data_IF_128317941179
#
_entry.id   IF_128317941179
#
_cell.length_a   1.000
_cell.length_b   1.000
_cell.length_c   1.000
_cell.angle_alpha   90.00
_cell.angle_beta   90.00
_cell.angle_gamma   90.00
#
_symmetry.space_group_name_H-M   'P 1'
#
loop_
_entity.id
_entity.type
_entity.pdbx_description
1 polymer ?
#
# COMPACT_ATOMS: atom_id res chain seq x y z
N UNK A 1 3.37 -7.34 -37.83
CA UNK A 1 2.78 -8.24 -37.11
C UNK A 1 3.39 -9.55 -36.50
N UNK A 2 4.34 -9.15 -35.86
CA UNK A 2 5.42 -10.42 -35.36
C UNK A 2 6.66 -9.75 -34.74
N UNK A 3 5.97 -8.97 -33.70
CA UNK A 3 7.66 -8.48 -32.53
C UNK A 3 6.67 -8.51 -31.44
N UNK A 4 5.52 -8.60 -30.78
CA UNK A 4 4.80 -8.54 -29.79
C UNK A 4 5.16 -9.51 -28.28
N UNK A 5 5.00 -11.03 -28.92
CA UNK A 5 5.33 -12.24 -28.03
C UNK A 5 6.35 -12.54 -27.52
N UNK A 6 7.49 -11.58 -27.36
CA UNK A 6 8.67 -12.47 -26.82
C UNK A 6 8.95 -11.68 -25.36
N UNK A 7 8.03 -10.49 -25.00
CA UNK A 7 8.13 -10.21 -24.09
C UNK A 7 7.58 -10.57 -22.80
N UNK A 8 6.66 -10.94 -22.91
CA UNK A 8 5.44 -11.78 -22.17
C UNK A 8 6.08 -13.74 -22.10
N UNK A 9 6.48 -14.01 -22.74
CA UNK A 9 7.24 -15.39 -22.89
C UNK A 9 8.52 -15.10 -21.30
N UNK A 10 9.20 -13.97 -21.64
CA UNK A 10 10.11 -14.01 -21.11
C UNK A 10 9.89 -13.72 -19.16
N UNK A 11 8.72 -13.12 -19.02
CA UNK A 11 7.93 -12.81 -17.63
C UNK A 11 7.79 -13.87 -16.91
N UNK A 12 6.86 -14.56 -17.81
CA UNK A 12 6.10 -15.99 -17.60
C UNK A 12 7.30 -16.89 -17.07
N UNK A 13 8.80 -17.17 -18.03
CA UNK A 13 9.82 -17.94 -17.94
C UNK A 13 10.72 -17.43 -15.77
N UNK A 14 10.69 -16.34 -15.94
CA UNK A 14 11.52 -15.57 -15.20
C UNK A 14 10.35 -16.05 -13.59
N UNK A 15 9.13 -15.99 -14.23
CA UNK A 15 8.26 -16.51 -12.93
C UNK A 15 8.57 -17.92 -12.26
N UNK A 16 8.34 -18.64 -13.39
CA UNK A 16 8.02 -20.23 -13.16
C UNK A 16 9.64 -20.81 -12.61
N UNK A 17 10.93 -19.74 -12.97
CA UNK A 17 12.37 -20.25 -12.56
C UNK A 17 12.29 -19.64 -11.19
N UNK A 18 11.43 -18.73 -10.70
CA UNK A 18 11.37 -18.06 -9.13
C UNK A 18 10.70 -19.09 -8.61
N UNK A 19 9.54 -19.67 -8.70
CA UNK A 19 8.34 -20.49 -8.21
C UNK A 19 9.34 -21.84 -8.17
N UNK A 20 10.02 -22.29 -8.81
CA UNK A 20 10.84 -23.50 -8.63
C UNK A 20 11.87 -23.46 -7.67
N UNK A 21 12.52 -21.93 -7.40
CA UNK A 21 13.53 -21.98 -6.31
C UNK A 21 12.88 -22.00 -4.89
N UNK A 22 11.73 -21.32 -4.96
CA UNK A 22 10.56 -21.33 -3.64
C UNK A 22 10.23 -22.80 -3.19
N UNK A 23 9.99 -24.05 -4.05
CA UNK A 23 9.61 -25.24 -3.84
C UNK A 23 10.94 -26.04 -3.86
N UNK A 24 12.30 -25.64 -4.05
CA UNK A 24 13.37 -26.26 -3.69
C UNK A 24 14.17 -26.29 -2.06
N UNK A 25 12.77 -25.06 -1.09
CA UNK A 25 13.12 -24.89 -0.27
C UNK A 25 12.72 -25.59 0.75
N UNK A 26 11.52 -26.45 0.03
CA UNK A 26 10.38 -27.01 1.07
C UNK A 26 10.68 -28.77 1.39
N UNK A 27 11.92 -29.28 0.97
CA UNK A 27 12.37 -30.68 1.33
C UNK A 27 13.70 -30.39 2.34
N UNK A 28 13.02 -30.45 3.94
CA UNK A 28 14.22 -30.39 4.83
C UNK A 28 13.50 -30.88 5.82
N UNK A 29 12.83 -32.09 5.96
CA UNK A 29 13.15 -33.36 6.77
C UNK A 29 12.40 -32.98 8.42
N UNK A 30 11.31 -33.40 8.59
CA UNK A 30 10.90 -34.51 9.74
C UNK A 30 12.12 -34.54 10.44
N UNK A 31 12.35 -34.58 11.70
CA UNK A 31 13.31 -35.30 12.48
C UNK A 31 12.29 -35.32 13.90
N UNK A 32 11.83 -36.30 14.24
CA UNK A 32 11.18 -36.55 15.48
C UNK A 32 12.65 -36.72 16.52
N UNK A 33 11.86 -36.25 17.51
CA UNK A 33 12.32 -36.59 18.89
C UNK A 33 11.18 -36.57 20.08
N UNK A 34 11.21 -37.55 20.78
CA UNK A 34 10.73 -38.29 21.39
C UNK A 34 11.40 -38.16 22.65
N UNK A 35 11.23 -38.07 23.85
CA UNK A 35 11.67 -38.80 25.10
C UNK A 35 10.72 -37.75 26.47
N UNK A 36 10.40 -39.07 27.08
CA UNK A 36 9.40 -39.33 27.91
C UNK A 36 10.40 -39.36 29.06
N UNK A 37 10.32 -38.51 30.00
CA UNK A 37 10.62 -38.73 31.46
C UNK A 37 9.49 -37.94 32.64
N UNK A 38 9.29 -39.63 32.94
CA UNK A 38 8.32 -39.58 34.47
C UNK A 38 9.42 -38.94 35.56
N UNK A 39 8.78 -37.58 36.03
CA UNK A 39 8.97 -37.64 37.55
C UNK A 39 8.02 -37.06 38.53
N UNK A 40 8.44 -38.30 39.19
CA UNK A 40 7.10 -38.10 40.78
C UNK A 40 6.19 -36.84 40.82
N UNK A 41 5.46 -36.99 41.61
CA UNK A 41 4.33 -35.73 42.97
C UNK A 41 5.24 -35.51 43.66
N UNK A 42 5.52 -34.21 44.47
CA UNK A 42 4.80 -33.29 45.41
C UNK A 42 4.78 -32.22 45.41
N UNK A 43 3.40 -32.56 46.09
CA UNK A 43 1.89 -31.25 46.09
C UNK A 43 2.83 -30.41 47.14
N UNK A 44 3.13 -28.88 46.43
CA UNK A 44 2.92 -27.83 47.41
C UNK A 44 2.47 -26.65 46.73
N UNK A 45 1.14 -26.79 47.19
CA UNK A 45 0.25 -25.37 47.19
C UNK A 45 1.35 -24.16 47.44
N UNK A 46 1.93 -23.47 46.21
CA UNK A 46 2.24 -22.29 46.03
C UNK A 46 1.29 -21.33 46.00
N UNK A 47 0.70 -20.39 46.51
CA UNK A 47 -0.16 -19.26 46.57
C UNK A 47 0.04 -18.86 45.17
N UNK A 48 -0.66 -18.57 44.61
CA UNK A 48 -0.92 -17.88 43.35
C UNK A 48 -0.21 -16.77 42.85
N UNK A 49 1.01 -15.65 42.93
CA UNK A 49 1.17 -14.71 42.93
C UNK A 49 0.41 -14.37 42.30
N UNK A 50 -0.54 -13.50 42.32
CA UNK A 50 -1.58 -12.38 41.46
C UNK A 50 -0.21 -11.32 40.93
N UNK A 51 0.42 -11.53 39.72
CA UNK A 51 0.87 -11.02 39.01
C UNK A 51 -0.45 -9.62 38.31
N UNK A 52 -0.31 -8.97 38.33
CA UNK A 52 -0.87 -7.84 38.33
C UNK A 52 -0.56 -7.03 37.14
N UNK A 53 -0.92 -7.93 35.77
CA UNK A 53 -0.09 -7.90 34.37
C UNK A 53 -0.88 -6.53 34.31
N UNK A 54 -0.44 -4.94 34.40
CA UNK A 54 -0.61 -4.02 34.07
C UNK A 54 -0.94 -4.16 32.32
N UNK A 55 -1.86 -3.91 32.22
CA UNK A 55 -2.74 -3.95 31.03
C UNK A 55 -1.61 -2.76 29.62
N UNK A 56 -0.56 -3.09 29.01
CA UNK A 56 0.27 -2.46 27.75
C UNK A 56 -0.50 -1.31 27.54
N UNK A 57 -0.11 -0.31 27.42
CA UNK A 57 -1.40 0.75 26.51
C UNK A 57 -0.85 0.43 25.11
N UNK A 58 -2.03 0.15 24.07
CA UNK A 58 -1.30 0.06 22.80
C UNK A 58 -1.25 1.23 21.99
N UNK A 59 -2.00 2.55 22.37
CA UNK A 59 -1.80 3.78 22.32
C UNK A 59 -0.99 4.62 23.19
N UNK A 60 -0.64 4.92 21.99
CA UNK A 60 1.09 6.77 22.35
C UNK A 60 0.64 7.39 21.86
N UNK A 61 0.40 8.91 22.41
CA UNK A 61 0.45 10.14 21.78
C UNK A 61 1.65 10.48 22.03
N UNK A 62 2.19 10.91 21.34
CA UNK A 62 3.47 12.02 21.25
C UNK A 62 3.02 13.41 20.81
N UNK A 63 3.77 14.47 20.32
CA UNK A 63 3.72 15.64 20.03
C UNK A 63 2.65 16.04 18.33
N UNK A 64 3.54 14.82 17.74
CA UNK A 64 3.70 14.83 16.15
C UNK A 64 2.35 13.74 15.39
N UNK A 65 2.57 12.92 16.60
CA UNK A 65 1.82 11.61 16.32
C UNK A 65 0.75 10.93 17.14
N UNK A 66 -0.18 10.00 16.95
CA UNK A 66 -0.87 9.13 17.19
C UNK A 66 0.09 7.48 16.96
N UNK A 67 0.79 6.74 18.04
CA UNK A 67 1.11 5.27 17.60
C UNK A 67 0.51 4.32 18.36
N UNK A 68 -0.10 3.24 17.44
CA UNK A 68 -0.80 2.19 17.65
C UNK A 68 0.67 1.52 17.93
N UNK A 69 0.39 0.39 18.66
CA UNK A 69 1.00 -1.21 19.06
C UNK A 69 0.15 -2.01 18.55
N UNK A 70 0.96 -2.62 17.22
CA UNK A 70 0.29 -3.60 16.56
C UNK A 70 0.53 -5.39 17.01
N UNK A 71 2.14 -5.45 17.48
CA UNK A 71 2.51 -6.10 17.65
C UNK A 71 1.84 -6.25 18.90
N UNK A 72 1.48 -5.65 19.76
CA UNK A 72 1.15 -6.47 21.15
C UNK A 72 0.13 -6.48 21.45
N UNK A 73 -1.05 -6.19 20.25
CA UNK A 73 -2.39 -6.51 20.24
C UNK A 73 -2.84 -7.93 19.84
N UNK A 74 -3.16 -8.77 20.60
CA UNK A 74 -3.38 -10.22 20.56
C UNK A 74 -4.43 -10.48 19.22
N UNK A 75 -5.23 -9.57 18.81
CA UNK A 75 -6.01 -9.78 17.61
C UNK A 75 -5.33 -9.63 16.23
N UNK A 76 -4.18 -8.82 16.45
CA UNK A 76 -3.40 -8.80 15.02
C UNK A 76 -3.21 -9.95 14.22
N UNK A 77 -2.78 -11.19 15.53
CA UNK A 77 -2.62 -12.25 14.60
C UNK A 77 -3.38 -13.18 13.54
N UNK A 78 -4.58 -12.87 13.21
CA UNK A 78 -6.16 -13.12 12.93
C UNK A 78 -6.77 -12.05 11.84
N UNK A 79 -6.48 -11.12 11.91
CA UNK A 79 -6.43 -9.89 11.55
C UNK A 79 -5.54 -8.99 10.05
N UNK A 80 -6.15 -8.72 9.03
CA UNK A 80 -5.85 -7.51 7.76
C UNK A 80 -5.55 -6.77 8.42
N UNK A 81 -4.74 -5.77 7.68
CA UNK A 81 -4.11 -4.32 8.38
C UNK A 81 -5.47 -3.19 7.71
N UNK A 82 -6.29 -3.71 7.16
CA UNK A 82 -7.59 -2.97 7.14
C UNK A 82 -8.59 -3.09 8.52
N UNK A 83 -8.77 -4.14 8.81
CA UNK A 83 -9.20 -4.45 10.09
C UNK A 83 -8.61 -3.91 11.42
N UNK A 84 -7.20 -3.99 11.10
CA UNK A 84 -6.40 -3.11 12.48
C UNK A 84 -6.81 -1.57 12.61
N UNK A 85 -6.67 -1.07 11.33
CA UNK A 85 -6.71 0.22 11.04
C UNK A 85 -8.04 1.11 11.74
N UNK A 86 -9.49 -0.02 11.90
CA UNK A 86 -10.57 0.72 12.22
C UNK A 86 -10.75 0.75 13.74
N UNK A 87 -9.43 0.47 14.58
CA UNK A 87 -9.64 0.51 15.95
C UNK A 87 -8.52 1.46 16.29
N UNK A 88 -7.67 1.84 15.32
CA UNK A 88 -6.90 3.21 15.65
C UNK A 88 -7.44 4.52 15.43
N UNK A 89 -7.40 5.36 16.85
CA UNK A 89 -7.97 7.00 16.63
C UNK A 89 -7.56 7.61 15.68
N UNK A 90 -8.11 8.40 15.03
CA UNK A 90 -8.06 9.46 14.22
C UNK A 90 -8.30 8.81 12.48
N UNK A 91 -8.37 7.62 12.42
CA UNK A 91 -8.36 6.62 11.38
C UNK A 91 -9.68 6.15 11.18
N UNK A 92 -10.53 6.38 10.44
CA UNK A 92 -12.05 5.93 9.65
C UNK A 92 -12.22 5.03 8.95
N UNK A 93 -12.56 4.04 8.45
CA UNK A 93 -13.37 3.42 7.57
C UNK A 93 -14.55 3.11 7.36
N UNK A 94 -15.00 3.35 6.12
CA UNK A 94 -16.65 3.33 5.96
C UNK A 94 -17.19 1.93 5.84
N UNK A 95 -18.62 1.80 5.08
CA UNK A 95 -18.77 0.67 5.08
C UNK A 95 -18.39 0.16 3.27
N UNK A 96 -18.19 1.22 3.04
CA UNK A 96 -17.57 0.71 1.70
C UNK A 96 -15.84 0.91 1.38
N UNK A 97 -15.56 0.06 2.64
CA UNK A 97 -13.96 0.51 3.01
C UNK A 97 -13.53 1.48 2.51
N UNK A 98 -13.52 3.17 2.53
CA UNK A 98 -12.91 4.11 2.29
C UNK A 98 -12.10 4.53 3.84
N UNK A 99 -10.95 4.68 3.32
CA UNK A 99 -9.85 5.15 4.31
C UNK A 99 -10.07 6.39 4.38
N UNK A 100 -10.30 6.97 5.61
CA UNK A 100 -10.24 8.50 5.94
C UNK A 100 -9.31 8.56 7.35
N UNK A 101 -7.76 9.66 7.42
CA UNK A 101 -7.19 9.92 8.13
C UNK A 101 -7.56 11.07 8.70
N UNK A 102 -8.06 11.41 9.92
CA UNK A 102 -8.34 12.89 10.37
C UNK A 102 -9.73 13.86 9.77
N UNK A 103 -10.36 12.57 9.31
CA UNK A 103 -11.49 13.08 8.37
C UNK A 103 -11.24 12.89 6.88
N UNK A 104 -10.06 13.18 6.32
CA UNK A 104 -9.84 13.60 5.15
C UNK A 104 -9.02 12.19 4.88
N UNK A 105 -10.06 12.29 3.11
CA UNK A 105 -9.12 11.35 2.50
C UNK A 105 -7.79 12.06 1.39
N UNK A 106 -7.68 12.90 1.81
CA UNK A 106 -6.23 13.53 0.96
C UNK A 106 -5.08 13.02 2.44
N UNK A 107 -4.59 12.25 2.30
CA UNK A 107 -3.45 11.79 3.21
C UNK A 107 -2.01 10.64 2.47
N UNK A 108 -1.29 10.75 2.97
CA UNK A 108 -0.16 9.59 2.28
C UNK A 108 0.27 8.61 2.97
N UNK A 109 0.40 7.42 2.44
CA UNK A 109 0.63 6.49 3.60
C UNK A 109 2.41 6.08 2.84
N UNK A 110 3.09 5.81 4.24
CA UNK A 110 4.55 5.78 4.60
C UNK A 110 4.66 4.22 4.75
N UNK A 111 5.82 3.18 4.59
CA UNK A 111 6.50 2.19 4.39
C UNK A 111 7.88 2.70 5.77
N UNK A 112 7.68 2.73 7.18
CA UNK A 112 9.01 2.56 7.57
C UNK A 112 9.22 4.20 7.42
N UNK A 113 8.65 4.79 7.85
CA UNK A 113 8.69 6.59 7.55
C UNK A 113 9.07 6.87 6.15
N UNK A 114 8.99 6.12 5.27
CA UNK A 114 9.19 6.54 3.66
C UNK A 114 7.83 6.66 3.05
N UNK A 115 7.64 7.41 1.98
CA UNK A 115 6.35 7.43 0.44
C UNK A 115 6.59 5.54 0.47
N UNK A 116 5.38 5.23 -0.06
CA UNK A 116 5.28 3.91 -0.56
C UNK A 116 4.15 4.61 -1.80
N UNK A 117 4.60 4.18 -3.02
CA UNK A 117 3.77 4.78 -3.52
C UNK A 117 2.81 3.51 -4.19
N UNK A 118 3.37 1.78 -3.55
CA UNK A 118 2.43 0.67 -3.63
C UNK A 118 1.21 0.93 -2.76
N UNK A 119 1.55 1.75 -1.62
CA UNK A 119 0.17 1.79 -0.71
C UNK A 119 -0.44 2.98 -1.69
N UNK A 120 -0.73 3.56 -2.45
CA UNK A 120 -1.48 5.15 -2.51
C UNK A 120 -2.67 4.64 -3.83
N UNK A 121 -3.60 5.29 -4.30
CA UNK A 121 -4.64 5.38 -4.90
C UNK A 121 -5.56 4.50 -4.95
N UNK A 122 -6.44 4.06 -5.19
CA UNK A 122 -7.69 3.66 -5.57
C UNK A 122 -7.83 2.12 -4.80
N UNK A 123 -6.45 1.37 -4.90
CA UNK A 123 -6.47 -0.19 -4.90
C UNK A 123 -5.78 -0.11 -2.99
N UNK A 124 -6.00 1.23 -2.52
CA UNK A 124 -4.93 1.46 -1.52
C UNK A 124 -5.50 -0.21 -0.01
N UNK A 125 -7.17 0.25 -0.59
CA UNK A 125 -8.04 -1.15 0.46
C UNK A 125 -7.63 -2.35 0.17
N UNK A 126 -7.41 -2.83 -1.16
CA UNK A 126 -6.75 -4.31 -1.44
C UNK A 126 -5.86 -4.93 -0.93
N UNK A 127 -4.59 -3.76 -0.72
CA UNK A 127 -3.37 -4.13 -0.79
C UNK A 127 -3.47 -3.98 1.07
N UNK A 128 -4.26 -3.12 1.79
CA UNK A 128 -4.30 -3.21 3.04
C UNK A 128 -4.98 -4.64 3.49
N UNK A 129 -5.80 -4.99 3.27
CA UNK A 129 -6.07 -6.51 3.11
C UNK A 129 -5.48 -7.46 2.71
N UNK A 130 -4.49 -7.49 1.68
CA UNK A 130 -3.34 -8.32 1.51
C UNK A 130 -2.54 -8.61 2.79
N UNK A 131 -2.42 -7.29 3.19
CA UNK A 131 -1.56 -7.41 4.27
C UNK A 131 -1.72 -8.08 5.40
N UNK A 132 -1.30 -8.94 6.20
CA UNK A 132 -1.27 -9.55 7.82
C UNK A 132 -1.00 -8.45 8.41
N UNK A 133 -1.75 -8.07 9.24
CA UNK A 133 -1.71 -7.54 10.72
C UNK A 133 -0.42 -7.91 11.74
N UNK A 134 -0.33 -9.14 11.54
CA UNK A 134 0.54 -9.86 11.98
C UNK A 134 2.37 -9.29 11.69
N UNK A 135 2.63 -8.71 10.48
CA UNK A 135 3.40 -8.54 9.91
C UNK A 135 4.07 -6.93 10.24
N UNK A 136 3.21 -6.27 10.88
CA UNK A 136 2.68 -5.14 11.33
C UNK A 136 3.39 -4.85 12.94
N UNK A 137 4.91 -4.12 12.80
CA UNK A 137 5.01 -3.30 14.08
C UNK A 137 4.47 -2.83 14.94
N UNK A 138 4.12 -1.53 14.43
CA UNK A 138 3.61 -0.59 14.98
C UNK A 138 2.52 0.36 13.43
N UNK A 139 1.29 1.04 13.60
CA UNK A 139 0.76 2.42 12.97
C UNK A 139 1.31 3.40 13.32
N UNK A 140 1.78 4.25 12.66
CA UNK A 140 1.91 6.05 13.26
C UNK A 140 0.94 6.63 12.00
N UNK A 141 0.11 7.08 12.79
CA UNK A 141 -0.98 8.92 12.32
C UNK A 141 0.07 9.80 13.05
N UNK A 142 0.63 10.05 11.76
CA UNK A 142 1.05 11.72 11.99
C UNK A 142 0.54 12.86 11.59
N UNK A 143 -0.02 13.48 12.78
CA UNK A 143 -0.86 14.45 12.60
C UNK A 143 -0.30 16.00 11.61
N UNK A 144 0.75 16.41 12.23
CA UNK A 144 1.56 17.26 11.96
C UNK A 144 2.86 16.94 11.17
N UNK A 145 3.13 16.39 10.62
CA UNK A 145 4.08 16.30 9.25
C UNK A 145 5.13 17.57 9.55
N UNK A 146 6.15 17.60 10.46
CA UNK A 146 7.07 18.96 10.46
C UNK A 146 8.24 18.63 8.98
N UNK A 147 8.50 19.54 9.13
CA UNK A 147 10.00 19.82 7.83
C UNK A 147 10.13 18.79 7.23
N UNK A 148 10.24 17.57 7.43
CA UNK A 148 11.12 16.72 7.04
C UNK A 148 10.10 15.72 6.19
N UNK A 149 8.75 16.51 6.00
CA UNK A 149 7.82 15.43 5.05
C UNK A 149 7.67 16.61 3.77
N UNK A 150 7.13 16.08 2.69
CA UNK A 150 6.84 16.44 1.71
C UNK A 150 5.82 17.42 1.60
N UNK A 151 5.89 18.93 1.11
CA UNK A 151 4.91 19.88 1.37
C UNK A 151 3.60 19.91 0.54
N UNK A 152 3.53 18.58 -0.43
CA UNK A 152 2.56 18.43 -1.10
C UNK A 152 1.36 17.89 -0.53
N UNK A 153 1.04 18.57 -0.48
CA UNK A 153 -0.85 18.77 -0.21
C UNK A 153 -1.07 17.76 0.93
N UNK A 154 -0.76 17.35 1.70
CA UNK A 154 -0.86 16.40 2.60
C UNK A 154 -1.60 16.70 4.19
N UNK A 155 -2.41 16.60 4.66
CA UNK A 155 -3.07 16.74 5.97
C UNK A 155 -2.41 15.81 7.11
N UNK A 156 -2.28 14.21 6.22
CA UNK A 156 -1.94 13.57 7.30
C UNK A 156 -1.04 12.21 6.72
N UNK A 157 -0.23 11.78 7.64
CA UNK A 157 0.58 10.74 6.98
C UNK A 157 0.08 9.18 8.01
N UNK A 158 -0.32 8.40 7.00
CA UNK A 158 -0.36 7.33 7.79
C UNK A 158 0.85 6.15 7.57
N UNK A 159 1.76 6.19 8.49
CA UNK A 159 2.90 5.39 8.59
C UNK A 159 2.79 3.99 9.33
N UNK A 160 3.10 2.86 8.20
CA UNK A 160 3.17 1.12 8.57
C UNK A 160 4.84 0.53 8.67
N UNK A 161 4.92 0.92 10.23
CA UNK A 161 5.91 0.11 10.99
C UNK A 161 6.04 -1.18 10.42
N UNK A 162 6.91 -2.09 9.53
CA UNK A 162 6.80 -3.18 9.76
C UNK A 162 7.94 -4.20 10.94
N UNK A 163 7.67 -5.66 11.21
CA UNK A 163 8.19 -6.11 11.51
C UNK A 163 9.83 -6.17 11.62
N UNK A 164 10.66 -6.09 12.10
CA UNK A 164 11.95 -5.87 12.12
C UNK A 164 12.94 -6.75 13.38
N UNK A 165 13.12 -7.94 13.47
CA UNK A 165 13.67 -8.54 14.58
C UNK A 165 15.04 -8.86 14.65
N UNK A 166 15.46 -7.31 14.76
CA UNK A 166 17.19 -7.67 15.18
C UNK A 166 17.57 -8.45 15.95
N UNK A 167 16.81 -9.00 17.04
CA UNK A 167 17.30 -9.76 18.87
C UNK A 167 17.84 -11.45 18.78
N UNK A 168 16.51 -11.49 17.44
CA UNK A 168 16.79 -12.81 17.63
C UNK A 168 17.93 -13.86 16.52
N UNK A 169 18.57 -14.42 17.20
CA UNK A 169 19.60 -15.25 15.64
C UNK A 169 18.87 -16.73 15.73
N UNK A 170 18.47 -16.87 14.12
CA UNK A 170 18.28 -18.72 13.81
C UNK A 170 16.87 -17.53 12.78
N UNK A 171 15.73 -18.65 12.52
CA UNK A 171 14.57 -18.90 11.21
C UNK A 171 13.54 -18.41 12.28
N UNK A 172 12.71 -17.49 12.04
CA UNK A 172 11.38 -17.36 12.38
C UNK A 172 10.53 -17.06 11.18
N UNK A 173 9.10 -17.65 11.34
CA UNK A 173 8.04 -17.14 10.33
C UNK A 173 6.69 -17.67 10.66
N UNK A 174 5.76 -17.72 9.87
CA UNK A 174 4.10 -18.17 9.85
C UNK A 174 3.72 -18.49 8.28
N UNK A 175 3.06 -19.28 7.89
CA UNK A 175 2.60 -19.42 6.71
C UNK A 175 0.66 -19.27 6.86
N UNK A 176 -0.08 -18.25 6.47
CA UNK A 176 -1.36 -18.55 6.90
C UNK A 176 -1.93 -18.61 5.18
N UNK A 177 -3.45 -19.25 5.45
CA UNK A 177 -3.75 -19.49 3.80
C UNK A 177 -5.28 -19.44 4.38
N UNK A 178 -6.09 -19.04 3.83
CA UNK A 178 -7.66 -18.90 3.78
C UNK A 178 -8.64 -18.80 2.68
N UNK A 179 -9.59 -19.56 2.58
CA UNK A 179 -10.57 -19.87 1.24
C UNK A 179 -11.90 -19.24 2.15
N UNK A 180 -12.49 -18.24 1.10
CA UNK A 180 -14.34 -17.80 1.39
C UNK A 180 -15.39 -18.93 0.88
N UNK A 181 -16.67 -18.31 1.44
CA UNK A 181 -17.41 -19.57 0.97
C UNK A 181 -17.72 -19.20 -0.07
N UNK A 182 -17.10 -18.41 -1.56
CA UNK A 182 -17.20 -17.52 -2.66
C UNK A 182 -16.00 -18.58 -3.55
N UNK A 183 -15.48 -18.86 -2.81
CA UNK A 183 -14.22 -19.47 -4.00
C UNK A 183 -12.97 -18.90 -3.74
N UNK A 184 -13.12 -17.44 -3.02
CA UNK A 184 -11.51 -16.47 -3.13
C UNK A 184 -10.74 -16.87 -2.05
N UNK A 185 -9.43 -16.97 -2.94
CA UNK A 185 -7.79 -17.91 -1.88
C UNK A 185 -7.09 -16.65 -1.67
N UNK A 186 -6.63 -16.79 -0.73
CA UNK A 186 -5.58 -16.05 0.08
C UNK A 186 -4.40 -17.25 0.70
N UNK A 187 -3.40 -16.70 0.21
CA UNK A 187 -2.20 -17.60 0.77
C UNK A 187 -1.21 -16.14 1.64
N UNK A 188 -0.40 -16.30 2.41
CA UNK A 188 0.56 -15.63 3.16
C UNK A 188 1.56 -16.11 3.83
N UNK A 189 2.44 -15.85 3.66
CA UNK A 189 4.02 -16.13 4.18
C UNK A 189 4.87 -15.09 4.52
N UNK A 190 5.43 -15.36 5.92
CA UNK A 190 6.23 -13.97 6.43
C UNK A 190 7.73 -15.16 7.41
N UNK A 191 8.86 -14.87 6.67
CA UNK A 191 10.02 -15.59 7.22
C UNK A 191 11.35 -14.74 7.11
N UNK A 192 11.78 -14.57 8.52
CA UNK A 192 12.66 -14.04 9.45
C UNK A 192 13.80 -14.83 9.61
N UNK A 193 14.86 -14.20 9.13
CA UNK A 193 16.19 -14.67 9.62
C UNK A 193 17.35 -14.33 10.38
N UNK A 194 18.22 -14.07 11.14
CA UNK A 194 19.13 -13.48 11.75
C UNK A 194 20.43 -14.40 11.81
N UNK A 195 21.36 -14.33 10.74
CA UNK A 195 22.68 -15.05 10.56
C UNK A 195 24.18 -14.17 11.34
N UNK A 196 24.23 -14.32 12.23
CA UNK A 196 25.57 -13.27 12.79
C UNK A 196 25.06 -12.05 12.32
N UNK A 197 25.85 -11.04 11.13
CA UNK A 197 25.71 -9.76 11.77
C UNK A 197 24.18 -9.37 10.46
N UNK A 198 23.96 -10.25 9.60
CA UNK A 198 23.07 -10.31 8.28
C UNK A 198 21.49 -10.76 8.86
N UNK A 199 20.73 -9.98 8.89
CA UNK A 199 18.91 -10.04 9.12
C UNK A 199 18.34 -10.20 7.59
N UNK A 200 17.50 -11.38 7.60
CA UNK A 200 16.76 -11.33 6.21
C UNK A 200 15.42 -11.48 6.55
N UNK A 201 14.57 -10.72 5.85
CA UNK A 201 12.88 -10.79 5.61
C UNK A 201 12.15 -10.99 4.38
N UNK A 202 11.74 -12.38 4.46
CA UNK A 202 10.71 -11.99 3.53
C UNK A 202 9.27 -12.26 3.49
N UNK A 203 8.45 -11.86 2.83
CA UNK A 203 7.24 -11.85 2.98
C UNK A 203 6.30 -11.82 1.83
N UNK A 204 5.26 -12.56 1.54
CA UNK A 204 4.67 -12.80 -0.05
C UNK A 204 3.22 -13.15 0.19
N UNK A 205 2.41 -12.56 -0.28
CA UNK A 205 0.84 -12.77 -0.21
C UNK A 205 0.58 -12.86 -1.43
N UNK A 206 -0.06 -13.38 -1.67
CA UNK A 206 -1.26 -14.13 -2.71
C UNK A 206 -2.57 -13.83 -2.53
N UNK A 207 -3.30 -13.29 -3.21
CA UNK A 207 -4.93 -13.28 -3.10
C UNK A 207 -5.84 -13.39 -4.50
N UNK A 208 -6.36 -14.56 -4.86
CA UNK A 208 -7.39 -14.54 -5.18
C UNK A 208 -8.56 -14.23 -5.38
N UNK A 209 -9.39 -13.14 -6.02
CA UNK A 209 -10.73 -12.63 -5.25
C UNK A 209 -11.56 -13.26 -6.51
N UNK A 210 -12.57 -14.17 -6.16
CA UNK A 210 -13.77 -14.58 -6.92
C UNK A 210 -14.45 -13.56 -7.36
N UNK A 211 -15.27 -13.90 -8.23
CA UNK A 211 -16.33 -13.28 -9.07
C UNK A 211 -17.39 -12.79 -8.49
N UNK A 212 -17.77 -13.94 -7.98
CA UNK A 212 -18.83 -13.96 -6.67
C UNK A 212 -19.12 -13.33 -5.30
N UNK A 213 -18.08 -13.14 -5.41
CA UNK A 213 -17.35 -12.29 -3.63
C UNK A 213 -17.96 -11.14 -4.11
N UNK A 214 -17.48 -10.50 -5.21
CA UNK A 214 -17.76 -9.14 -5.84
C UNK A 214 -19.10 -8.94 -6.36
N UNK A 215 -19.72 -9.67 -6.87
CA UNK A 215 -20.93 -9.75 -7.38
C UNK A 215 -22.21 -8.57 -6.77
N UNK A 216 -22.67 -7.22 -6.85
CA UNK A 216 -23.46 -6.89 -6.50
C UNK A 216 -24.64 -5.83 -7.05
N UNK A 217 -26.01 -6.15 -7.02
CA UNK A 217 -26.74 -5.11 -7.45
C UNK A 217 -26.81 -3.63 -7.05
N UNK A 218 -27.02 -2.81 -8.10
CA UNK A 218 -26.82 -1.30 -7.97
C UNK A 218 -27.80 -0.43 -8.11
N UNK A 219 -28.44 0.24 -7.61
CA UNK A 219 -29.38 1.04 -7.89
C UNK A 219 -29.58 2.82 -7.76
N UNK A 220 -29.12 3.78 -8.16
CA UNK A 220 -29.13 4.94 -8.45
C UNK A 220 -30.25 5.68 -8.81
N UNK A 221 -30.21 6.80 -8.02
CA UNK A 221 -31.72 7.57 -8.47
C UNK A 221 -31.09 9.24 -8.00
N UNK A 222 -31.13 9.89 -9.07
CA UNK A 222 -30.33 11.26 -9.01
C UNK A 222 -31.85 12.09 -8.91
N UNK A 223 -31.71 13.08 -8.16
CA UNK A 223 -32.92 14.04 -8.86
C UNK A 223 -32.26 15.17 -8.52
N UNK A 224 -32.52 15.97 -9.92
CA UNK A 224 -32.39 17.28 -10.32
C UNK A 224 -32.97 18.37 -9.80
N UNK A 225 -32.90 19.04 -8.58
CA UNK A 225 -33.57 20.11 -8.31
C UNK A 225 -33.83 21.00 -9.08
N UNK A 226 -32.90 21.83 -9.76
CA UNK A 226 -33.41 23.10 -11.02
C UNK A 226 -34.26 23.12 -11.82
N UNK A 227 -33.97 21.36 -12.53
CA UNK A 227 -34.12 21.19 -13.58
C UNK A 227 -36.02 20.25 -13.31
N UNK A 228 -36.05 19.64 -12.40
CA UNK A 228 -36.82 18.80 -11.83
C UNK A 228 -36.62 17.71 -12.60
N UNK A 229 -35.50 17.37 -13.16
CA UNK A 229 -35.54 15.78 -13.65
C UNK A 229 -34.35 14.90 -12.60
N UNK A 230 -35.23 13.22 -13.12
CA UNK A 230 -34.66 12.31 -12.48
C UNK A 230 -33.91 11.71 -13.66
N UNK A 231 -32.11 10.94 -13.23
CA UNK A 231 -31.74 9.54 -13.89
C UNK A 231 -31.76 9.10 -12.76
N UNK A 232 -32.25 7.62 -13.18
CA UNK A 232 -32.11 6.11 -12.62
C UNK A 232 -31.33 5.46 -13.31
N UNK A 233 -30.21 4.93 -12.54
CA UNK A 233 -29.33 3.92 -12.98
C UNK A 233 -29.21 2.74 -11.73
N UNK A 234 -29.76 1.43 -12.87
CA UNK A 234 -29.53 0.16 -12.19
C UNK A 234 -29.04 -0.63 -12.99
N UNK A 235 -28.20 -1.58 -12.34
CA UNK A 235 -27.36 -2.65 -12.52
C UNK A 235 -26.71 -3.42 -11.65
N UNK A 236 -25.62 -4.37 -12.59
CA UNK A 236 -25.00 -5.49 -11.82
C UNK A 236 -23.16 -4.64 -11.83
N UNK A 237 -22.50 -5.28 -10.87
CA UNK A 237 -21.45 -5.12 -10.84
C UNK A 237 -20.53 -6.25 -10.50
N UNK A 238 -19.12 -7.03 -11.13
CA UNK A 238 -18.92 -7.92 -10.56
C UNK A 238 -16.82 -7.53 -10.96
N UNK A 239 -16.60 -8.03 -10.02
CA UNK A 239 -14.49 -7.75 -10.37
C UNK A 239 -14.06 -9.37 -9.98
N UNK A 240 -12.89 -9.84 -10.86
CA UNK A 240 -12.34 -11.29 -10.42
C UNK A 240 -10.85 -10.29 -10.49
N UNK A 241 -10.36 -10.41 -9.46
CA UNK A 241 -8.93 -10.11 -9.43
C UNK A 241 -7.81 -11.42 -8.64
N UNK A 242 -6.41 -10.81 -9.41
CA UNK A 242 -5.61 -11.60 -8.62
C UNK A 242 -4.53 -10.72 -7.88
N UNK A 243 -4.02 -11.01 -7.00
CA UNK A 243 -2.99 -10.05 -6.42
C UNK A 243 -1.64 -10.51 -5.75
N UNK A 244 -0.75 -10.48 -6.20
CA UNK A 244 0.53 -10.25 -5.38
C UNK A 244 1.06 -9.64 -5.14
N UNK A 245 1.58 -9.56 -3.62
CA UNK A 245 2.25 -8.49 -2.57
C UNK A 245 3.41 -9.12 -2.25
N UNK A 246 4.49 -8.23 -2.09
CA UNK A 246 5.80 -9.39 -1.33
C UNK A 246 6.44 -8.09 -1.19
N UNK A 247 7.57 -8.24 -0.02
CA UNK A 247 9.01 -7.53 0.26
C UNK A 247 10.16 -8.69 0.65
N UNK A 248 11.38 -7.92 0.30
CA UNK A 248 12.47 -8.82 0.67
C UNK A 248 13.08 -7.95 1.52
N UNK A 249 13.46 -7.98 2.65
CA UNK A 249 14.87 -6.90 3.13
C UNK A 249 15.89 -7.51 3.38
N UNK A 250 17.16 -6.97 3.82
CA UNK A 250 18.22 -7.38 4.35
C UNK A 250 18.96 -6.07 4.89
N UNK A 251 19.39 -6.68 6.18
CA UNK A 251 20.22 -5.53 7.11
C UNK A 251 21.23 -6.47 7.40
N UNK A 252 22.31 -5.61 7.42
CA UNK A 252 24.07 -5.94 7.63
C UNK A 252 24.22 -5.18 8.49
N UNK A 253 24.91 -5.50 10.00
CA UNK A 253 25.14 -4.90 10.68
C UNK A 253 26.97 -4.85 10.81
N UNK A 254 27.51 -3.82 9.85
CA UNK A 254 29.27 -3.70 9.62
C UNK A 254 29.44 -3.90 10.70
N UNK A 255 29.29 -3.12 11.96
CA UNK A 255 29.54 -2.83 13.07
C UNK A 255 28.61 -2.28 14.13
N UNK A 256 29.08 -2.15 15.21
CA UNK A 256 27.40 -1.19 16.27
C UNK A 256 27.24 0.26 16.24
N UNK A 257 28.42 0.80 15.19
CA UNK A 257 27.67 2.23 14.52
C UNK A 257 27.14 2.50 13.13
N UNK A 258 27.08 1.29 12.83
CA UNK A 258 27.53 1.27 10.77
C UNK A 258 26.26 -0.13 10.53
N UNK A 259 25.33 0.39 9.95
CA UNK A 259 24.08 -0.49 9.38
C UNK A 259 23.85 -0.45 8.27
N UNK A 260 24.01 -0.99 6.82
CA UNK A 260 23.35 -1.18 5.69
C UNK A 260 22.04 -2.21 5.72
N UNK A 261 20.91 -1.54 5.06
CA UNK A 261 19.85 -2.07 4.70
C UNK A 261 19.45 -1.65 3.10
N UNK A 262 19.16 -3.11 2.82
CA UNK A 262 18.53 -2.80 1.30
C UNK A 262 17.50 -3.67 1.45
N UNK A 263 16.18 -3.26 0.42
CA UNK A 263 14.88 -3.87 0.72
C UNK A 263 14.36 -3.26 -0.85
N UNK A 264 13.44 -4.42 -1.34
CA UNK A 264 12.62 -4.44 -2.58
C UNK A 264 11.27 -4.91 -2.27
N UNK A 265 9.98 -4.02 -2.74
CA UNK A 265 8.82 -4.38 -2.40
C UNK A 265 8.44 -4.41 -4.33
N UNK A 266 7.16 -5.71 -4.32
CA UNK A 266 6.35 -5.71 -5.08
C UNK A 266 4.98 -5.52 -5.07
N UNK A 267 4.15 -4.74 -5.74
CA UNK A 267 2.59 -5.23 -5.90
C UNK A 267 2.72 -5.62 -7.17
N UNK A 268 1.74 -6.76 -7.68
CA UNK A 268 1.49 -6.84 -8.78
C UNK A 268 -0.17 -7.10 -8.46
N UNK A 269 -1.32 -6.56 -9.24
CA UNK A 269 -2.98 -6.73 -9.41
C UNK A 269 -2.96 -7.31 -10.89
N UNK A 270 -3.70 -7.91 -11.14
CA UNK A 270 -4.74 -8.04 -12.31
C UNK A 270 -6.18 -8.38 -12.21
N UNK A 271 -6.78 -7.75 -12.88
CA UNK A 271 -8.42 -7.82 -12.92
C UNK A 271 -9.22 -7.76 -14.34
N UNK A 272 -10.70 -8.42 -13.53
CA UNK A 272 -11.26 -8.41 -15.21
C UNK A 272 -12.96 -7.86 -14.67
N UNK A 273 -13.68 -6.53 -14.72
CA UNK A 273 -14.50 -6.36 -14.21
C UNK A 273 -15.81 -6.11 -15.29
N UNK A 274 -16.49 -6.07 -15.05
CA UNK A 274 -17.97 -5.92 -15.50
C UNK A 274 -19.08 -5.29 -15.21
N UNK A 275 -19.26 -4.60 -15.69
CA UNK A 275 -20.35 -3.55 -15.08
C UNK A 275 -21.77 -3.74 -16.18
N UNK A 276 -22.54 -3.99 -15.84
CA UNK A 276 -24.12 -3.86 -16.34
C UNK A 276 -25.24 -3.23 -15.97
N UNK A 277 -25.35 -1.81 -16.89
CA UNK A 277 -26.49 -0.90 -16.19
C UNK A 277 -27.86 -0.73 -16.98
N UNK A 278 -28.57 -0.32 -16.92
CA UNK A 278 -29.37 -0.09 -17.64
C UNK A 278 -29.74 1.91 -16.99
N UNK A 279 -29.45 2.75 -17.85
CA UNK A 279 -29.61 4.55 -17.40
C UNK A 279 -30.47 4.88 -18.30
N UNK A 280 -31.31 5.76 -17.13
CA UNK A 280 -32.69 6.59 -18.07
C UNK A 280 -32.74 8.14 -17.44
N UNK A 281 -33.30 9.08 -18.27
CA UNK A 281 -33.33 9.94 -17.69
C UNK A 281 -34.92 10.89 -17.89
N UNK A 282 -35.32 11.16 -17.06
CA UNK A 282 -37.02 11.45 -17.30
C UNK A 282 -37.00 13.55 -16.84
N UNK A 283 -37.92 14.03 -17.70
CA UNK A 283 -37.99 15.26 -17.54
C UNK A 283 -39.22 15.35 -15.96
N UNK A 284 -39.67 16.44 -15.58
CA UNK A 284 -40.11 16.64 -14.46
C UNK A 284 -41.76 16.72 -15.05
N UNK A 285 -42.21 16.25 -15.88
CA UNK A 285 -43.43 15.72 -16.29
C UNK A 285 -43.18 13.78 -16.55
N UNK A 286 -42.29 13.90 -15.97
CA UNK A 286 -42.58 11.67 -16.08
C UNK A 286 -41.73 11.43 -17.91
N UNK A 287 -41.55 12.25 -18.62
CA UNK A 287 -41.26 11.90 -20.46
C UNK A 287 -40.05 11.42 -19.80
N UNK A 288 -39.53 10.25 -20.77
CA UNK A 288 -38.19 10.06 -21.28
C UNK A 288 -37.55 10.78 -22.22
N UNK A 289 -36.50 11.00 -21.28
CA UNK A 289 -35.52 12.15 -22.56
C UNK A 289 -34.77 11.40 -22.99
N UNK A 290 -33.79 10.15 -22.28
CA UNK A 290 -32.93 9.61 -23.05
C UNK A 290 -33.23 7.90 -22.53
N UNK A 291 -32.87 6.96 -22.68
CA UNK A 291 -32.60 5.45 -22.34
C UNK A 291 -31.82 5.10 -22.96
N UNK A 292 -30.56 4.00 -22.55
CA UNK A 292 -29.86 2.93 -23.11
C UNK A 292 -29.11 1.84 -22.36
N UNK A 293 -28.93 1.40 -22.40
CA UNK A 293 -28.39 -0.09 -21.85
C UNK A 293 -26.55 0.18 -21.74
N UNK A 294 -26.05 0.07 -21.15
CA UNK A 294 -24.30 -0.19 -20.91
C UNK A 294 -23.80 -1.12 -20.01
N UNK A 295 -22.63 -1.50 -21.35
CA UNK A 295 -21.97 -3.19 -20.82
C UNK A 295 -20.65 -2.55 -20.82
N UNK A 296 -20.07 -2.02 -19.57
CA UNK A 296 -18.59 -1.96 -19.35
C UNK A 296 -17.78 -2.93 -18.61
N UNK A 297 -16.38 -3.43 -20.12
CA UNK A 297 -15.51 -3.80 -19.16
C UNK A 297 -14.40 -3.62 -18.87
N UNK A 298 -13.25 -4.18 -18.04
CA UNK A 298 -12.05 -3.80 -17.75
C UNK A 298 -11.49 -5.36 -18.13
N UNK A 299 -11.25 -5.66 -19.11
CA UNK A 299 -10.30 -7.13 -19.54
C UNK A 299 -9.01 -6.68 -18.85
N UNK A 300 -8.87 -7.41 -18.13
CA UNK A 300 -6.91 -7.44 -18.12
C UNK A 300 -6.31 -6.86 -17.17
N UNK A 301 -7.30 -5.78 -16.64
CA UNK A 301 -6.66 -4.45 -16.33
C UNK A 301 -5.48 -5.11 -15.22
N UNK A 302 -4.71 -4.45 -15.32
CA UNK A 302 -3.04 -4.67 -14.66
C UNK A 302 -2.07 -3.54 -14.08
N UNK A 303 -1.90 -3.94 -12.71
CA UNK A 303 -1.07 -2.31 -12.47
C UNK A 303 -0.07 -3.43 -11.65
N UNK A 304 1.53 -3.14 -12.13
CA UNK A 304 2.66 -3.78 -11.56
C UNK A 304 3.28 -2.52 -10.70
N UNK A 305 3.69 -2.68 -9.48
CA UNK A 305 4.31 -1.93 -9.10
C UNK A 305 5.31 -2.33 -8.81
N UNK A 306 6.69 -1.69 -8.48
CA UNK A 306 8.30 -2.01 -7.68
C UNK A 306 8.92 -1.14 -7.26
N UNK A 307 9.46 -1.38 -5.58
CA UNK A 307 10.06 -0.40 -5.31
C UNK A 307 10.84 -1.35 -4.99
N UNK A 308 12.42 -0.21 -4.46
CA UNK A 308 13.75 -0.88 -4.06
C UNK A 308 14.14 0.58 -3.22
N UNK A 309 15.02 0.03 -2.00
CA UNK A 309 15.87 0.84 -1.39
C UNK A 309 16.98 0.19 -0.56
N UNK A 310 17.71 1.48 -0.63
CA UNK A 310 19.08 1.19 -0.08
C UNK A 310 19.01 2.35 1.30
N UNK A 311 19.48 1.52 2.19
CA UNK A 311 19.77 2.75 3.59
C UNK A 311 21.51 2.47 4.09
N UNK A 312 22.40 3.45 4.01
CA UNK A 312 23.13 3.38 5.22
C UNK A 312 23.05 4.57 6.29
N UNK A 313 23.38 3.74 7.60
CA UNK A 313 23.05 4.56 8.89
C UNK A 313 24.17 4.57 9.30
N UNK A 314 24.72 5.80 9.99
CA UNK A 314 25.82 5.76 10.70
C UNK A 314 25.21 6.46 12.26
N UNK A 315 25.54 6.00 12.98
CA UNK A 315 25.41 6.40 14.38
C UNK A 315 26.98 6.40 14.90
N UNK A 316 27.04 8.26 15.81
CA UNK A 316 28.47 8.49 16.56
C UNK A 316 28.23 7.72 17.64
N UNK A 317 29.35 8.22 18.65
CA UNK A 317 29.02 7.77 20.13
C UNK A 317 28.17 8.82 20.72
N UNK A 318 27.86 9.93 20.18
CA UNK A 318 26.66 10.77 21.18
C UNK A 318 25.32 9.48 20.80
N UNK A 319 24.90 9.46 21.70
CA UNK A 319 23.36 8.41 22.09
C UNK A 319 22.23 9.70 21.22
N UNK A 320 21.97 8.75 20.05
CA UNK A 320 21.00 9.63 19.27
C UNK A 320 20.92 10.30 18.11
N UNK A 321 22.67 10.46 17.72
CA UNK A 321 23.01 11.25 16.61
C UNK A 321 23.09 10.04 15.75
N UNK A 322 22.74 10.46 14.28
CA UNK A 322 22.60 9.67 13.53
C UNK A 322 22.93 10.51 12.46
N UNK A 323 23.48 10.03 11.11
CA UNK A 323 23.50 10.13 9.85
C UNK A 323 22.52 8.89 9.13
N UNK A 324 21.81 9.08 8.07
CA UNK A 324 21.31 8.44 7.16
C UNK A 324 21.16 9.03 5.89
N UNK A 325 21.75 8.16 5.01
CA UNK A 325 22.14 8.26 3.40
C UNK A 325 21.28 7.36 2.63
N UNK A 326 20.17 7.54 1.81
CA UNK A 326 19.25 6.46 1.32
C UNK A 326 19.00 7.36 -0.25
N UNK A 327 18.94 5.92 -1.21
CA UNK A 327 18.38 5.70 -2.08
C UNK A 327 16.98 5.24 -2.61
N UNK A 328 16.01 5.41 -3.31
CA UNK A 328 14.62 4.60 -3.40
C UNK A 328 14.63 5.21 -4.95
N UNK A 329 14.04 4.00 -4.86
CA UNK A 329 13.69 3.94 -7.08
C UNK A 329 12.06 3.18 -6.24
N UNK A 330 11.03 3.91 -7.49
CA UNK A 330 9.59 3.37 -6.96
C UNK A 330 9.36 3.51 -8.69
N UNK A 331 9.06 2.30 -9.10
CA UNK A 331 8.38 1.65 -10.49
C UNK A 331 7.01 1.59 -10.78
N UNK A 332 5.87 2.03 -11.10
CA UNK A 332 4.71 2.35 -11.79
C UNK A 332 4.06 1.56 -13.32
N UNK A 333 3.72 0.66 -13.50
CA UNK A 333 2.77 0.51 -14.56
C UNK A 333 1.77 -0.15 -14.62
N UNK A 334 1.06 0.45 -14.70
CA UNK A 334 -0.68 0.15 -15.13
C UNK A 334 -1.14 0.24 -16.17
N UNK A 335 -1.67 -0.55 -16.91
CA UNK A 335 -2.10 -0.95 -17.79
C UNK A 335 -3.60 -1.21 -17.66
N UNK A 336 -4.56 -0.30 -18.42
CA UNK A 336 -5.98 -0.51 -18.50
C UNK A 336 -6.30 -0.43 -19.85
N UNK A 337 -7.18 -2.06 -19.73
CA UNK A 337 -8.30 -2.04 -21.40
C UNK A 337 -9.50 -1.63 -20.75
N UNK A 338 -10.28 -0.72 -21.26
CA UNK A 338 -11.91 -0.48 -20.77
C UNK A 338 -12.41 -0.62 -22.23
N UNK A 339 -13.22 -1.49 -22.01
CA UNK A 339 -14.46 -1.62 -23.31
C UNK A 339 -15.77 -0.78 -22.66
N UNK A 340 -16.67 -0.25 -23.81
CA UNK A 340 -17.98 -0.01 -22.97
C UNK A 340 -19.14 -0.09 -24.59
N UNK A 341 -19.95 -0.36 -24.64
CA UNK A 341 -21.35 -1.13 -25.46
C UNK A 341 -22.10 -0.14 -24.84
N UNK A 342 -23.02 0.21 -25.87
CA UNK A 342 -24.11 1.15 -25.82
C UNK A 342 -25.40 0.00 -26.52
N UNK A 343 -26.23 0.06 -26.12
CA UNK A 343 -27.61 -0.96 -26.59
C UNK A 343 -28.80 -0.51 -26.33
N UNK A 344 -29.66 -0.60 -26.76
CA UNK A 344 -31.31 -0.41 -26.41
C UNK A 344 -31.34 1.21 -26.22
N UNK A 345 -30.92 2.45 -27.14
CA UNK A 345 -30.42 3.57 -27.18
C UNK A 345 -31.99 4.42 -27.61
N UNK A 346 -32.48 4.57 -26.80
CA UNK A 346 -33.53 5.81 -27.18
C UNK A 346 -33.25 7.24 -26.93
N UNK A 347 -33.35 8.16 -27.93
CA UNK A 347 -32.95 9.82 -27.87
C UNK A 347 -31.45 9.82 -26.85
N UNK A 348 -30.58 8.75 -27.17
CA UNK A 348 -29.00 9.06 -26.41
C UNK A 348 -28.63 9.40 -27.52
N UNK A 349 -27.83 10.91 -27.68
CA UNK A 349 -27.33 11.66 -27.85
C UNK A 349 -25.65 11.00 -28.22
N UNK A 350 -25.26 9.78 -29.07
CA UNK A 350 -23.82 9.45 -29.40
C UNK A 350 -23.87 9.05 -30.65
N UNK A 351 -23.01 9.75 -31.28
CA UNK A 351 -22.84 8.76 -32.37
C UNK A 351 -21.63 7.35 -33.10
N UNK A 352 -21.77 6.79 -31.71
CA UNK A 352 -20.69 5.31 -31.60
C UNK A 352 -22.12 4.45 -30.71
N UNK A 353 -21.53 3.24 -31.07
CA UNK A 353 -21.90 2.09 -30.10
C UNK A 353 -21.40 1.14 -29.38
N UNK A 354 -19.98 1.35 -29.31
CA UNK A 354 -19.20 1.18 -28.31
C UNK A 354 -17.69 2.25 -28.56
N UNK A 355 -16.87 2.06 -27.02
CA UNK A 355 -15.73 1.45 -27.86
C UNK A 355 -14.95 1.62 -26.94
N UNK A 356 -13.28 1.24 -27.26
CA UNK A 356 -12.42 0.40 -26.73
C UNK A 356 -11.35 2.02 -26.30
N UNK A 357 -10.96 1.65 -25.11
CA UNK A 357 -9.80 2.47 -24.31
C UNK A 357 -8.55 1.95 -24.13
N UNK A 358 -7.31 1.94 -24.31
CA UNK A 358 -6.27 1.38 -24.08
C UNK A 358 -5.00 2.42 -23.80
N UNK A 359 -5.25 2.10 -22.61
CA UNK A 359 -4.51 3.22 -21.59
C UNK A 359 -3.23 2.43 -21.02
N UNK A 360 -2.05 2.94 -21.66
CA UNK A 360 -0.24 2.15 -20.58
C UNK A 360 -0.32 3.52 -20.13
N UNK A 361 0.86 3.26 -18.88
CA UNK A 361 1.25 4.61 -18.22
C UNK A 361 2.65 3.54 -17.27
N UNK A 362 3.89 4.66 -17.35
CA UNK A 362 4.94 4.28 -17.36
C UNK A 362 5.44 5.52 -16.02
N UNK A 363 5.33 4.93 -14.99
CA UNK A 363 5.42 5.97 -13.55
C UNK A 363 7.61 5.64 -13.28
N UNK A 364 8.26 6.22 -13.11
CA UNK A 364 9.72 5.85 -12.30
C UNK A 364 9.64 7.12 -11.73
N UNK A 365 10.49 6.99 -10.54
CA UNK A 365 11.14 8.01 -9.15
C UNK A 365 12.02 7.09 -8.64
N UNK A 366 13.21 8.44 -8.58
CA UNK A 366 14.46 7.90 -8.40
C UNK A 366 14.25 9.29 -7.30
N UNK A 367 14.76 8.36 -6.06
CA UNK A 367 14.68 9.67 -4.71
C UNK A 367 16.75 9.76 -4.10
N UNK A 368 16.89 10.67 -4.01
CA UNK A 368 18.19 10.81 -2.73
C UNK A 368 18.19 11.34 -1.44
N UNK A 369 17.88 11.00 -0.55
CA UNK A 369 18.29 11.62 0.50
C UNK A 369 18.93 11.41 1.52
N UNK A 370 19.68 12.64 2.25
CA UNK A 370 20.55 12.54 3.44
C UNK A 370 19.63 13.37 4.85
N UNK A 371 19.65 12.64 5.57
CA UNK A 371 19.25 12.82 6.99
C UNK A 371 20.31 12.91 7.85
N UNK A 372 19.91 14.12 9.08
CA UNK A 372 21.15 14.23 10.17
C UNK A 372 20.48 14.65 11.22
N UNK A 373 20.52 13.59 12.44
CA UNK A 373 19.87 14.22 13.53
C UNK A 373 20.71 14.18 14.95
N UNK A 374 21.05 15.05 15.59
CA UNK A 374 22.40 15.84 16.64
C UNK A 374 21.09 16.22 17.88
N UNK A 375 20.90 14.90 19.20
CA UNK A 375 20.67 15.61 20.26
C UNK A 375 21.68 17.06 20.58
N UNK A 376 20.90 17.55 21.36
CA UNK A 376 22.11 18.57 22.79
C UNK A 376 21.86 19.00 23.87
N UNK A 377 22.08 17.86 24.76
CA UNK A 377 21.81 17.71 26.11
C UNK A 377 20.51 16.68 26.13
N UNK A 378 20.03 17.17 27.54
CA UNK A 378 18.80 16.31 27.67
C UNK A 378 17.24 17.07 27.07
N UNK A 379 17.16 18.10 26.55
CA UNK A 379 16.03 18.63 26.24
C UNK A 379 16.02 19.08 24.90
N UNK A 380 17.09 19.03 24.41
CA UNK A 380 17.30 19.61 22.45
C UNK A 380 17.71 18.58 21.12
N UNK A 381 17.14 18.70 20.14
CA UNK A 381 17.23 17.88 19.14
C UNK A 381 17.15 19.12 17.67
N UNK A 382 18.21 18.48 17.17
CA UNK A 382 18.12 19.14 15.69
C UNK A 382 17.81 18.25 14.69
N UNK A 383 17.12 18.12 13.84
CA UNK A 383 16.79 17.47 12.65
C UNK A 383 16.88 17.97 11.74
N UNK A 384 18.08 17.71 10.33
CA UNK A 384 18.12 18.14 9.06
C UNK A 384 18.23 17.66 8.36
N UNK A 385 17.98 17.97 6.82
CA UNK A 385 18.31 17.09 5.51
C UNK A 385 18.35 17.53 4.05
N UNK A 386 18.50 17.01 3.52
CA UNK A 386 18.60 17.28 2.08
C UNK A 386 17.40 16.19 1.04
N UNK A 387 16.77 16.68 0.04
CA UNK A 387 16.51 15.65 -0.83
C UNK A 387 16.46 15.94 -2.29
N UNK A 388 16.54 14.86 -3.19
CA UNK A 388 16.93 14.94 -4.09
C UNK A 388 15.35 14.10 -5.35
N UNK A 389 14.86 14.52 -6.07
CA UNK A 389 13.33 13.76 -6.81
C UNK A 389 13.68 13.93 -7.76
N UNK A 390 13.69 12.46 -8.82
CA UNK A 390 13.59 12.73 -10.47
C UNK A 390 12.52 12.12 -10.36
N UNK A 391 11.37 12.84 -10.93
CA UNK A 391 10.10 11.81 -11.78
C UNK A 391 10.23 11.94 -12.76
N UNK A 392 9.81 10.63 -13.61
CA UNK A 392 9.16 10.40 -15.14
C UNK A 392 8.30 9.39 -15.33
N UNK A 393 6.92 10.17 -16.02
CA UNK A 393 5.68 9.78 -16.06
C UNK A 393 5.78 10.34 -17.93
N UNK A 394 5.16 8.76 -18.10
CA UNK A 394 4.42 9.00 -19.30
C UNK A 394 3.12 8.01 -19.63
N UNK A 395 2.10 8.60 -20.13
CA UNK A 395 1.15 7.93 -20.39
C UNK A 395 0.82 7.98 -21.94
N UNK A 396 0.12 6.90 -22.50
CA UNK A 396 -0.51 6.59 -24.23
C UNK A 396 -1.92 6.05 -23.62
N UNK A 397 -2.80 6.98 -24.57
CA UNK A 397 -4.11 5.94 -24.42
C UNK A 397 -4.63 6.17 -26.03
N UNK A 398 -4.98 4.90 -26.14
CA UNK A 398 -5.44 4.96 -27.53
C UNK A 398 -7.43 4.92 -27.10
N UNK A 399 -8.45 5.66 -27.66
CA UNK A 399 -10.01 5.29 -27.87
C UNK A 399 -9.93 5.16 -29.34
N UNK A 400 -10.96 4.43 -29.49
CA UNK A 400 -11.25 3.19 -30.99
C UNK A 400 -12.57 3.41 -30.77
N UNK A 401 -13.47 3.78 -31.60
CA UNK A 401 -14.74 4.02 -31.66
C UNK A 401 -15.56 3.32 -32.93
N UNK A 402 -16.67 2.51 -32.66
CA UNK A 402 -17.30 1.66 -33.17
C UNK A 402 -18.05 2.86 -33.46
N UNK A 403 -18.36 3.48 -34.92
CA UNK A 403 -19.30 4.71 -35.27
C UNK A 403 -18.86 5.49 -36.86
N UNK A 404 -19.34 6.78 -36.24
CA UNK A 404 -18.94 7.93 -37.04
C UNK A 404 -17.76 8.64 -36.32
N UNK A 405 -17.69 8.70 -35.07
CA UNK A 405 -16.65 9.21 -34.48
C UNK A 405 -15.22 8.75 -34.71
N UNK A 406 -14.12 10.02 -34.97
CA UNK A 406 -13.03 9.27 -35.31
C UNK A 406 -11.70 8.82 -34.37
N UNK A 407 -11.27 7.99 -34.07
CA UNK A 407 -10.29 7.47 -32.74
C UNK A 407 -9.60 8.44 -32.72
N UNK A 408 -9.01 8.31 -31.11
CA UNK A 408 -8.64 9.47 -30.75
C UNK A 408 -7.08 8.77 -30.17
N UNK A 409 -5.74 9.53 -30.17
CA UNK A 409 -4.96 9.10 -29.28
C UNK A 409 -3.97 10.02 -28.45
N UNK A 410 -3.97 9.96 -27.42
CA UNK A 410 -3.44 10.70 -26.17
C UNK A 410 -2.07 10.54 -25.92
N UNK A 411 -1.09 11.42 -25.62
CA UNK A 411 0.31 11.05 -25.38
C UNK A 411 0.50 12.19 -24.36
N UNK A 412 1.02 11.61 -23.46
CA UNK A 412 1.63 12.58 -22.16
C UNK A 412 2.79 12.48 -21.47
N UNK A 413 4.00 13.37 -21.44
CA UNK A 413 4.74 13.26 -20.68
C UNK A 413 5.04 14.13 -19.94
N UNK A 414 5.47 14.00 -18.64
CA UNK A 414 5.53 14.93 -17.54
C UNK A 414 7.21 14.18 -16.40
N UNK A 415 7.83 15.12 -16.84
CA UNK A 415 9.00 15.24 -15.82
C UNK A 415 9.26 16.35 -15.05
N UNK A 416 9.70 15.85 -13.47
CA UNK A 416 9.91 16.41 -12.39
C UNK A 416 11.12 16.64 -11.76
N UNK A 417 11.76 17.76 -11.46
CA UNK A 417 12.84 17.61 -10.59
C UNK A 417 12.61 18.80 -9.49
N UNK A 418 12.59 17.54 -8.06
CA UNK A 418 12.76 18.49 -6.68
C UNK A 418 14.05 18.45 -5.93
N UNK A 419 14.47 19.52 -5.41
CA UNK A 419 15.21 19.78 -4.78
C UNK A 419 15.00 20.64 -3.34
N UNK A 420 15.02 19.44 -2.09
CA UNK A 420 14.47 20.45 -1.02
C UNK A 420 15.61 20.46 0.19
N UNK A 421 15.68 21.33 0.96
CA UNK A 421 16.73 20.94 1.85
C UNK A 421 15.57 21.49 3.32
N UNK A 422 16.01 21.16 4.73
CA UNK A 422 15.08 21.08 5.69
C UNK A 422 16.09 21.08 7.28
N UNK A 423 15.64 21.59 8.10
CA UNK A 423 16.03 22.03 9.00
C UNK A 423 14.76 22.24 10.23
N UNK A 424 14.90 21.09 11.37
CA UNK A 424 14.09 21.13 12.39
C UNK A 424 14.46 21.37 13.90
N UNK A 425 14.27 22.02 14.72
CA UNK A 425 14.53 22.33 16.15
C UNK A 425 13.13 21.73 16.87
N UNK A 426 13.58 21.10 18.04
CA UNK A 426 12.55 20.23 18.73
C UNK A 426 13.81 20.36 20.36
N UNK A 427 12.19 20.75 21.45
CA UNK A 427 12.74 20.84 22.40
C UNK A 427 11.39 20.05 23.44
N UNK A 428 12.14 19.35 24.39
CA UNK A 428 11.38 18.16 24.85
C UNK A 428 11.72 18.22 26.38
N UNK A 429 11.40 19.06 27.41
CA UNK A 429 11.08 18.95 29.04
C UNK A 429 10.14 18.51 29.82
N UNK A 430 9.98 17.69 30.54
CA UNK A 430 8.98 17.57 31.42
C UNK A 430 7.56 17.01 30.29
N UNK A 431 6.78 18.04 30.85
CA UNK A 431 5.46 18.28 29.81
C UNK A 431 5.10 19.08 28.54
N UNK A 432 6.07 19.55 28.66
CA UNK A 432 6.32 20.49 27.48
C UNK A 432 7.11 20.09 26.24
N UNK A 433 6.66 20.11 24.96
CA UNK A 433 7.27 20.05 23.83
C UNK A 433 6.99 20.99 23.02
N UNK A 434 8.08 21.28 22.02
CA UNK A 434 8.04 22.51 21.28
C UNK A 434 8.41 21.95 19.52
N UNK A 435 8.62 22.24 18.64
CA UNK A 435 9.42 21.63 17.49
C UNK A 435 8.74 23.24 16.61
N UNK A 436 9.82 23.77 16.14
CA UNK A 436 10.33 24.69 15.01
C UNK A 436 10.81 23.81 13.75
N UNK A 437 10.36 24.59 12.52
CA UNK A 437 10.99 23.31 11.38
C UNK A 437 10.70 24.63 10.51
N UNK A 438 11.93 24.39 9.35
CA UNK A 438 11.67 25.44 8.13
C UNK A 438 12.24 24.15 6.78
N UNK A 439 11.64 24.51 5.85
CA UNK A 439 11.59 23.89 4.29
C UNK A 439 11.65 24.65 3.75
N UNK A 440 12.75 24.40 2.06
CA UNK A 440 12.78 24.92 1.43
C UNK A 440 12.94 24.26 0.10
N UNK A 441 11.85 24.56 -1.00
CA UNK A 441 11.64 23.35 -2.07
C UNK A 441 11.85 24.33 -3.10
N UNK A 442 13.04 23.39 -4.22
CA UNK A 442 12.69 24.02 -5.59
C UNK A 442 11.93 23.02 -6.45
N UNK A 443 11.48 23.18 -7.24
CA UNK A 443 10.33 22.09 -8.09
C UNK A 443 10.91 23.11 -9.76
N UNK A 444 11.10 21.90 -10.41
CA UNK A 444 11.26 22.17 -12.04
C UNK A 444 10.49 21.00 -12.84
N UNK A 445 9.44 21.48 -13.73
CA UNK A 445 8.80 20.41 -14.48
C UNK A 445 8.85 21.02 -15.54
N UNK A 446 8.50 19.84 -16.51
CA UNK A 446 8.53 19.89 -17.58
C UNK A 446 7.61 18.83 -18.28
N UNK A 447 6.24 19.40 -19.25
CA UNK A 447 5.55 18.59 -19.80
C UNK A 447 5.28 18.91 -20.84
N UNK A 448 4.81 17.66 -21.64
CA UNK A 448 4.65 17.49 -23.05
C UNK A 448 3.62 17.01 -23.77
#
# INVERSE_FOLDING_TARGET
>A
MHHIDNYELNALTMWNKLILLLTACSSVTALTAQNTTKTDSTKTQKLEEVVVAQRRQLIKNDIDKLTYDVQHDKTAQTKTTLEILKKIPLVTVDGQENIRVQGSTSFKVYRNGHPDPSLSGQNLKDILKAIPASTIKRIEVITDPGAKYDAEGTTAILNIVMMSNTKLQGLSGNVNSDVDTHGSVRLGTYLTTKVGKLTTTVNYNYMNQSRKQTENKREEVYNYVKTGEQKREYGTNSTAATIHFGNISASYEIDSLNLLTASTNFFGYKADANTQSTNERWDKNSQLIYKFDNNMTTPGYSHLNIGGRLDYQHKTHLDGEILTLSYMLAATRPHTIFRQTYSNMVNFPVSYTSYDQNTRERFTEHTFQIDYVRPFGKHHKIESGTKYILRYNNSTSLMDYQGTTPDMESKFKHNAQVAAAYLSYIFTAGKWAARAGLRYEFTRMKAS
#
